data_IF_304822297362
#
_entry.id   IF_304822297362
#
_cell.length_a   1.000
_cell.length_b   1.000
_cell.length_c   1.000
_cell.angle_alpha   90.00
_cell.angle_beta   90.00
_cell.angle_gamma   90.00
#
_symmetry.space_group_name_H-M   'P 1'
#
loop_
_entity.id
_entity.type
_entity.pdbx_description
1 polymer ?
#
# COMPACT_ATOMS: atom_id res chain seq x y z
N UNK A 1 -5.16 1.09 -0.69
CA UNK A 1 -3.58 0.98 -1.00
C UNK A 1 -2.44 -0.30 -0.40
N UNK A 2 -1.79 -0.89 -1.72
CA UNK A 2 -1.13 -2.20 -1.45
C UNK A 2 0.23 -2.09 -0.54
N UNK A 3 0.35 -0.50 -1.07
CA UNK A 3 2.04 0.29 -0.11
C UNK A 3 1.62 1.31 0.40
N UNK A 4 1.68 1.26 1.53
CA UNK A 4 2.29 2.54 2.58
C UNK A 4 3.65 2.84 2.86
N UNK A 5 3.81 4.45 3.13
CA UNK A 5 5.21 4.58 3.29
C UNK A 5 5.77 4.46 4.69
N UNK A 6 6.63 4.04 5.31
CA UNK A 6 6.62 3.67 6.54
C UNK A 6 8.62 4.67 7.07
N UNK A 7 7.95 4.50 8.13
CA UNK A 7 9.58 4.90 9.27
C UNK A 7 10.20 4.23 10.15
N UNK A 8 11.57 3.94 10.27
CA UNK A 8 12.20 3.37 11.20
C UNK A 8 12.13 4.50 12.81
N UNK A 9 11.76 3.63 13.69
CA UNK A 9 11.79 4.13 14.94
C UNK A 9 13.18 3.89 15.63
N UNK A 10 13.78 5.12 15.78
CA UNK A 10 15.27 4.90 15.87
C UNK A 10 15.62 4.62 17.53
N UNK A 11 15.14 3.21 17.72
CA UNK A 11 15.50 2.68 18.97
C UNK A 11 16.07 1.40 18.90
N UNK A 12 16.87 0.92 19.45
CA UNK A 12 17.80 -0.33 20.04
C UNK A 12 17.89 -1.08 21.15
N UNK A 13 18.56 -2.34 21.54
CA UNK A 13 18.29 -3.05 22.78
C UNK A 13 18.78 -2.12 23.63
N UNK A 14 20.23 -1.01 23.41
CA UNK A 14 21.03 -1.08 24.45
C UNK A 14 20.31 0.90 24.64
N UNK A 15 19.49 1.45 23.69
CA UNK A 15 19.32 2.65 23.76
C UNK A 15 18.81 3.36 25.13
N UNK A 16 18.50 2.43 25.95
CA UNK A 16 19.14 3.11 27.72
C UNK A 16 19.53 2.59 28.41
N UNK A 17 20.91 1.68 28.07
CA UNK A 17 21.67 1.11 28.61
C UNK A 17 22.89 2.02 29.63
N UNK A 18 22.41 3.04 29.58
CA UNK A 18 23.16 4.13 30.12
C UNK A 18 21.95 4.64 31.81
N UNK A 19 21.22 4.18 31.72
CA UNK A 19 19.68 4.19 32.84
C UNK A 19 19.88 2.86 33.46
N UNK A 20 20.67 1.98 33.29
CA UNK A 20 20.14 0.79 33.47
C UNK A 20 20.50 -0.54 32.67
N UNK A 21 20.94 -1.95 33.03
CA UNK A 21 20.77 -3.01 32.47
C UNK A 21 19.36 -3.41 31.93
N UNK A 22 19.16 -4.05 31.24
CA UNK A 22 18.08 -4.50 30.31
C UNK A 22 16.81 -3.93 30.24
N UNK A 23 16.62 -2.21 30.43
CA UNK A 23 16.15 -1.73 30.33
C UNK A 23 14.52 -2.06 28.85
N UNK A 24 15.21 -2.44 27.83
CA UNK A 24 14.15 -2.49 26.68
C UNK A 24 13.86 -4.56 26.22
N UNK A 25 13.97 -5.27 26.84
CA UNK A 25 14.08 -6.61 27.13
C UNK A 25 12.99 -7.27 25.81
N UNK A 26 11.64 -6.54 25.90
CA UNK A 26 11.27 -7.03 24.68
C UNK A 26 11.13 -6.08 23.69
N UNK A 27 11.96 -5.68 22.98
CA UNK A 27 12.16 -4.37 22.18
C UNK A 27 11.59 -5.56 21.03
N UNK A 28 11.75 -6.54 20.73
CA UNK A 28 10.84 -7.22 19.20
C UNK A 28 8.94 -6.97 19.67
N UNK A 29 8.83 -6.73 20.86
CA UNK A 29 7.24 -7.17 21.20
C UNK A 29 6.48 -6.43 20.02
N UNK A 30 7.02 -5.31 19.31
CA UNK A 30 6.31 -4.23 18.16
C UNK A 30 7.17 -4.29 17.18
N UNK A 31 7.39 -3.88 15.80
CA UNK A 31 7.86 -3.71 14.95
C UNK A 31 8.55 -2.25 15.02
N UNK A 32 9.76 -2.01 14.53
CA UNK A 32 10.54 -1.09 14.44
C UNK A 32 10.26 -0.21 13.16
N UNK A 33 9.29 -0.89 12.29
CA UNK A 33 9.08 -0.25 10.91
C UNK A 33 7.75 -0.08 11.26
N UNK A 34 7.34 1.41 11.21
CA UNK A 34 5.70 1.97 11.72
C UNK A 34 5.57 2.69 10.16
N UNK A 35 3.93 2.41 10.28
CA UNK A 35 3.08 3.98 9.11
C UNK A 35 3.87 5.50 9.20
N UNK A 36 4.31 5.37 8.22
CA UNK A 36 4.61 7.20 8.75
C UNK A 36 3.02 7.90 7.75
N UNK A 37 3.01 9.09 8.95
CA UNK A 37 1.61 9.71 8.32
C UNK A 37 2.93 11.22 7.85
N UNK A 38 2.78 10.94 6.44
CA UNK A 38 3.91 12.23 5.33
C UNK A 38 2.60 13.63 6.01
N UNK A 39 3.49 14.61 5.99
CA UNK A 39 2.81 16.24 6.32
C UNK A 39 2.76 17.48 4.99
N UNK A 40 3.21 16.47 3.92
CA UNK A 40 3.51 16.63 2.71
C UNK A 40 3.60 15.95 1.68
N UNK A 41 2.20 16.80 0.54
CA UNK A 41 2.15 15.49 -0.76
C UNK A 41 2.23 16.81 -1.41
N UNK A 42 3.03 16.45 -2.46
CA UNK A 42 3.80 17.07 -3.68
C UNK A 42 3.00 16.48 -4.69
N UNK A 43 2.27 16.68 -5.83
CA UNK A 43 2.00 16.36 -6.85
C UNK A 43 3.20 16.35 -8.27
N UNK A 44 4.06 16.60 -7.91
CA UNK A 44 5.72 16.48 -9.19
C UNK A 44 7.03 16.30 -8.03
N UNK A 45 6.73 14.94 -7.91
CA UNK A 45 8.30 14.80 -7.19
C UNK A 45 9.07 13.59 -8.13
N UNK A 46 10.76 13.15 -7.80
CA UNK A 46 11.26 12.05 -8.94
C UNK A 46 10.37 11.03 -8.59
N UNK A 47 9.62 10.76 -7.14
CA UNK A 47 8.86 8.80 -7.23
C UNK A 47 7.70 9.28 -7.87
N UNK A 48 6.91 10.59 -8.49
CA UNK A 48 6.06 10.74 -9.24
C UNK A 48 5.93 11.05 -10.88
N UNK A 49 7.46 10.90 -10.74
CA UNK A 49 7.69 11.24 -12.37
C UNK A 49 7.52 10.34 -13.55
N UNK A 50 7.50 9.16 -13.35
CA UNK A 50 7.39 7.69 -13.94
C UNK A 50 6.83 6.62 -13.55
N UNK A 51 5.99 5.93 -13.70
CA UNK A 51 5.57 4.33 -13.48
C UNK A 51 6.66 3.65 -12.60
N UNK A 52 8.24 3.62 -13.22
CA UNK A 52 9.17 2.69 -13.01
C UNK A 52 10.18 3.88 -11.42
N UNK A 53 9.69 5.07 -11.74
CA UNK A 53 10.02 5.42 -10.90
C UNK A 53 9.79 5.08 -8.92
N UNK A 54 8.36 4.40 -8.94
CA UNK A 54 8.10 2.99 -8.00
C UNK A 54 8.25 1.64 -8.34
N UNK A 55 7.72 1.62 -9.48
CA UNK A 55 8.06 -0.18 -10.07
C UNK A 55 8.95 -0.40 -10.20
N UNK A 56 9.93 -1.63 -10.28
CA UNK A 56 11.09 -2.03 -10.60
C UNK A 56 11.88 -1.52 -9.75
N UNK A 57 11.77 -0.20 -8.74
CA UNK A 57 12.61 0.39 -8.19
C UNK A 57 13.02 -0.83 -6.62
N UNK A 58 13.58 -1.68 -6.61
CA UNK A 58 13.93 -1.98 -5.30
C UNK A 58 14.35 -1.80 -4.50
N UNK A 59 15.01 -0.29 -4.33
CA UNK A 59 15.94 1.37 -3.19
C UNK A 59 14.36 1.37 -2.30
N UNK A 60 13.04 1.50 -2.79
CA UNK A 60 12.09 2.20 -2.34
C UNK A 60 11.07 1.21 -1.20
N UNK A 61 11.79 -0.27 -1.26
CA UNK A 61 10.63 -1.44 -0.54
C UNK A 61 11.48 -1.93 0.33
N UNK A 62 11.10 -2.27 1.87
CA UNK A 62 11.63 -2.65 2.55
C UNK A 62 11.17 -3.80 2.60
N UNK A 63 12.87 -4.50 1.79
CA UNK A 63 13.08 -5.86 1.31
C UNK A 63 13.86 -6.57 3.29
N UNK A 64 14.05 -7.81 3.25
CA UNK A 64 14.68 -8.55 4.37
C UNK A 64 16.47 -7.87 4.37
N UNK A 65 17.12 -7.95 3.56
CA UNK A 65 18.32 -7.57 3.46
C UNK A 65 18.72 -6.01 4.21
N UNK A 66 17.48 -5.24 4.05
CA UNK A 66 17.36 -3.72 4.33
C UNK A 66 17.25 -3.65 5.96
N UNK A 67 16.81 -4.78 6.60
CA UNK A 67 16.03 -4.92 8.22
C UNK A 67 18.08 -5.36 8.97
N UNK A 68 18.04 -4.78 9.83
CA UNK A 68 19.06 -5.18 11.11
C UNK A 68 17.92 -6.73 11.53
N UNK A 69 19.30 -7.96 11.10
CA UNK A 69 18.99 -9.47 11.73
C UNK A 69 18.25 -9.46 12.75
N UNK A 70 18.10 -8.77 13.87
CA UNK A 70 17.61 -9.09 15.14
C UNK A 70 16.28 -7.85 14.80
N UNK A 71 16.06 -7.51 14.43
CA UNK A 71 14.58 -6.29 14.18
C UNK A 71 13.46 -7.71 12.75
N UNK A 72 14.09 -8.36 12.08
CA UNK A 72 13.72 -9.19 11.12
C UNK A 72 11.90 -9.45 11.74
N UNK A 73 12.13 -10.70 12.84
CA UNK A 73 11.17 -11.26 13.30
C UNK A 73 10.28 -10.49 14.03
N UNK A 74 10.23 -8.89 14.45
CA UNK A 74 9.61 -8.00 14.73
C UNK A 74 8.64 -7.48 13.62
N UNK A 75 9.19 -7.20 12.53
CA UNK A 75 8.45 -6.83 11.05
C UNK A 75 8.53 -7.65 9.63
N UNK A 76 8.35 -8.65 9.75
CA UNK A 76 8.07 -9.70 9.14
C UNK A 76 6.83 -9.39 8.54
N UNK A 77 5.92 -8.46 9.17
CA UNK A 77 4.73 -8.06 8.49
C UNK A 77 4.88 -7.16 7.45
N UNK A 78 5.89 -6.33 7.29
CA UNK A 78 5.92 -5.03 7.00
C UNK A 78 7.21 -5.27 5.62
N UNK A 79 7.87 -6.58 5.87
CA UNK A 79 8.61 -6.69 4.76
C UNK A 79 8.31 -7.42 3.50
N UNK A 80 8.82 -7.00 2.59
CA UNK A 80 8.29 -7.49 1.06
C UNK A 80 9.35 -8.47 0.39
N UNK A 81 8.85 -9.35 0.09
CA UNK A 81 10.03 -10.28 -0.58
C UNK A 81 9.91 -10.40 -2.49
N UNK A 82 9.06 -9.43 -3.24
CA UNK A 82 9.74 -8.93 -4.74
C UNK A 82 8.43 -7.79 -4.60
N UNK A 83 9.46 -6.66 -5.09
CA UNK A 83 9.09 -5.43 -5.81
C UNK A 83 7.95 -5.35 -6.13
N UNK A 84 7.14 -4.61 -6.66
CA UNK A 84 5.67 -4.34 -7.63
C UNK A 84 6.71 -3.77 -9.23
N UNK A 85 6.12 -4.99 -9.94
CA UNK A 85 6.78 -5.00 -11.33
C UNK A 85 6.12 -4.01 -11.83
N UNK A 86 6.30 -3.01 -12.89
CA UNK A 86 5.44 -2.10 -13.99
C UNK A 86 4.38 -2.86 -14.47
N UNK A 87 2.96 -2.68 -13.90
CA UNK A 87 2.36 -3.57 -14.99
C UNK A 87 2.36 -3.24 -16.35
N UNK A 88 2.45 -4.07 -17.70
CA UNK A 88 2.60 -4.23 -18.67
C UNK A 88 1.17 -3.71 -19.02
N UNK A 89 1.31 -2.91 -19.94
CA UNK A 89 -0.23 -2.32 -20.90
C UNK A 89 -0.71 -3.64 -21.42
N UNK A 90 -1.60 -3.92 -20.41
CA UNK A 90 -1.91 -5.62 -20.88
C UNK A 90 -3.03 -5.46 -20.28
N UNK A 91 -4.21 -5.33 -19.68
CA UNK A 91 -5.14 -6.14 -19.06
C UNK A 91 -4.79 -7.53 -18.64
N UNK A 92 -4.87 -8.18 -17.60
CA UNK A 92 -5.55 -9.03 -16.69
C UNK A 92 -5.92 -8.12 -14.99
N UNK A 93 -6.66 -7.56 -15.40
CA UNK A 93 -8.00 -7.17 -14.42
C UNK A 93 -8.70 -8.87 -14.02
N UNK A 94 -8.67 -9.42 -13.13
CA UNK A 94 -9.25 -10.47 -12.89
C UNK A 94 -10.85 -10.52 -13.71
N UNK A 95 -11.34 -11.36 -13.82
CA UNK A 95 -12.95 -11.60 -14.15
C UNK A 95 -13.59 -10.66 -13.00
N UNK A 96 -14.28 -9.72 -13.29
CA UNK A 96 -15.05 -9.00 -12.60
C UNK A 96 -16.63 -10.21 -12.93
N UNK A 97 -16.89 -10.89 -11.90
CA UNK A 97 -18.36 -11.30 -12.39
C UNK A 97 -19.00 -10.69 -12.20
N UNK A 98 -19.88 -9.74 -13.30
CA UNK A 98 -20.91 -9.31 -13.81
C UNK A 98 -22.18 -10.11 -13.18
N UNK A 99 -22.96 -9.49 -12.07
CA UNK A 99 -23.76 -10.44 -11.79
C UNK A 99 -25.17 -9.57 -12.65
N UNK A 100 -25.32 -10.62 -13.76
CA UNK A 100 -26.26 -10.05 -15.18
C UNK A 100 -27.59 -9.83 -15.05
N UNK A 101 -28.31 -9.87 -13.35
CA UNK A 101 -29.72 -9.70 -12.60
C UNK A 101 -30.18 -8.56 -12.83
N UNK A 102 -29.27 -7.56 -12.76
CA UNK A 102 -29.86 -6.10 -12.69
C UNK A 102 -29.82 -5.13 -13.67
N UNK A 103 -29.82 -5.65 -14.97
CA UNK A 103 -30.35 -4.82 -16.27
C UNK A 103 -31.59 -4.49 -17.10
N UNK A 104 -32.32 -5.81 -16.22
CA UNK A 104 -34.02 -5.75 -16.43
C UNK A 104 -34.82 -4.63 -16.31
N UNK A 105 -34.34 -4.09 -15.03
CA UNK A 105 -35.25 -3.13 -14.50
C UNK A 105 -35.02 -1.38 -14.91
N UNK A 106 -34.41 -1.20 -16.03
CA UNK A 106 -34.18 0.19 -16.59
C UNK A 106 -34.63 0.72 -17.81
N UNK A 107 -35.28 -0.25 -18.76
CA UNK A 107 -35.78 -0.52 -20.22
C UNK A 107 -37.18 -0.31 -20.21
N UNK A 108 -37.85 -0.48 -18.77
CA UNK A 108 -39.12 -0.29 -19.22
C UNK A 108 -39.89 1.08 -18.56
N UNK A 109 -38.44 1.64 -18.60
CA UNK A 109 -39.33 3.52 -17.79
C UNK A 109 -39.08 4.21 -18.79
N UNK A 110 -38.59 4.48 -20.20
CA UNK A 110 -38.21 4.85 -20.99
C UNK A 110 -39.23 5.09 -22.15
N UNK A 111 -40.34 3.94 -22.56
CA UNK A 111 -40.86 3.81 -23.19
C UNK A 111 -42.45 4.73 -22.95
N UNK A 112 -43.02 4.92 -21.78
CA UNK A 112 -44.41 5.81 -21.19
C UNK A 112 -44.22 7.17 -21.53
N UNK A 113 -43.00 7.52 -21.51
CA UNK A 113 -42.90 9.50 -21.68
C UNK A 113 -43.07 9.68 -23.61
N UNK A 114 -43.46 9.00 -24.31
CA UNK A 114 -43.27 9.61 -25.81
C UNK A 114 -44.69 9.77 -26.49
N UNK A 115 -45.70 9.26 -25.65
CA UNK A 115 -46.86 9.63 -26.00
C UNK A 115 -47.76 10.30 -25.52
N UNK A 116 -47.26 12.03 -26.02
CA UNK A 116 -48.44 13.06 -25.48
C UNK A 116 -47.93 14.28 -26.12
N UNK A 117 -47.64 14.48 -27.03
CA UNK A 117 -47.60 15.30 -27.89
C UNK A 117 -48.62 14.70 -29.43
N UNK A 118 -50.07 14.83 -29.75
CA UNK A 118 -50.32 16.38 -30.00
C UNK A 118 -51.66 16.01 -30.81
N UNK A 119 -53.05 16.69 -31.21
CA UNK A 119 -52.87 18.11 -31.37
C UNK A 119 -53.90 18.90 -30.67
#
# INVERSE_FOLDING_TARGET
YEYVPLRHVPVAADSFAFYGEDLLKNIDALPTWVYTTPHNIQKNTPQTETCESCHNNPDLFLTADKVAEHELFANRNVIVDTVPMTPTLGIEMPPVEVDVEAEAEAEAEAEVETESSDP
#
